data_IF_280846884550
#
_entry.id   IF_280846884550
#
_cell.length_a   1.000
_cell.length_b   1.000
_cell.length_c   1.000
_cell.angle_alpha   90.00
_cell.angle_beta   90.00
_cell.angle_gamma   90.00
#
_symmetry.space_group_name_H-M   'P 1'
#
loop_
_entity.id
_entity.type
_entity.pdbx_description
1 polymer ?
#
# COMPACT_ATOMS: atom_id res chain seq x y z
N UNK A 1 -12.60 7.52 1.32
CA UNK A 1 -12.41 7.98 0.55
C UNK A 1 -13.88 8.32 -0.35
N UNK A 2 -13.60 9.08 -1.74
CA UNK A 2 -14.43 8.60 -2.75
C UNK A 2 -14.41 7.90 -3.50
N UNK A 3 -14.57 6.95 -3.86
CA UNK A 3 -14.62 5.80 -4.68
C UNK A 3 -15.48 6.17 -5.88
N UNK A 4 -16.47 6.80 -6.25
CA UNK A 4 -17.77 6.64 -7.36
C UNK A 4 -16.98 6.68 -8.63
N UNK A 5 -17.67 5.70 -9.70
CA UNK A 5 -17.50 5.24 -10.49
C UNK A 5 -16.13 5.52 -11.05
N UNK A 6 -15.19 4.54 -9.90
CA UNK A 6 -13.62 4.14 -10.52
C UNK A 6 -14.02 2.88 -11.08
N UNK A 7 -13.38 2.36 -11.81
CA UNK A 7 -13.59 1.08 -12.28
C UNK A 7 -12.50 -0.31 -11.61
N UNK A 8 -12.85 -1.36 -11.12
CA UNK A 8 -11.87 -2.11 -10.73
C UNK A 8 -10.35 -1.95 -10.97
N UNK A 9 -10.02 -1.43 -12.29
CA UNK A 9 -8.44 -1.52 -12.84
C UNK A 9 -8.08 -0.21 -12.25
N UNK A 10 -8.52 0.83 -12.13
CA UNK A 10 -8.67 1.92 -11.85
C UNK A 10 -8.39 2.17 -10.10
N UNK A 11 -8.96 1.49 -9.47
CA UNK A 11 -8.47 1.15 -8.26
C UNK A 11 -7.69 0.19 -7.51
N UNK A 12 -6.92 -0.68 -8.40
CA UNK A 12 -6.52 -1.60 -7.99
C UNK A 12 -4.87 -1.03 -8.30
N UNK A 13 -4.71 -0.36 -9.33
CA UNK A 13 -3.82 0.52 -9.95
C UNK A 13 -3.17 1.29 -8.66
N UNK A 14 -4.31 2.35 -8.27
CA UNK A 14 -4.58 2.98 -7.22
C UNK A 14 -3.54 2.43 -6.04
N UNK A 15 -4.17 1.41 -5.35
CA UNK A 15 -3.66 0.37 -4.34
C UNK A 15 -2.14 0.20 -4.43
N UNK A 16 -1.97 -0.30 -5.87
CA UNK A 16 -0.50 -0.57 -5.97
C UNK A 16 0.52 0.66 -5.58
N UNK A 17 0.34 1.66 -6.25
CA UNK A 17 0.67 2.63 -6.40
C UNK A 17 0.56 3.50 -4.71
N UNK A 18 -0.02 3.52 -3.76
CA UNK A 18 0.01 3.62 -3.12
C UNK A 18 0.81 2.48 -1.94
N UNK A 19 0.31 1.64 -2.12
CA UNK A 19 1.86 0.38 -1.62
C UNK A 19 3.13 0.54 -1.87
N UNK A 20 3.74 1.00 -3.17
CA UNK A 20 4.64 1.37 -3.78
C UNK A 20 5.42 2.56 -3.08
N UNK A 21 4.45 3.75 -2.79
CA UNK A 21 4.79 4.91 -2.25
C UNK A 21 5.14 4.81 -0.63
N UNK A 22 4.13 3.84 0.15
CA UNK A 22 4.36 3.43 1.46
C UNK A 22 5.95 2.55 1.76
N UNK A 23 6.13 1.93 0.67
CA UNK A 23 7.16 1.40 0.48
C UNK A 23 8.45 2.23 0.83
N UNK A 24 8.22 2.87 -0.14
CA UNK A 24 9.37 4.24 -0.86
C UNK A 24 9.52 5.58 0.41
N UNK A 25 8.37 5.37 1.30
CA UNK A 25 8.39 6.03 2.28
C UNK A 25 8.99 5.66 3.39
N UNK A 26 8.51 4.88 3.77
CA UNK A 26 9.11 3.09 4.70
C UNK A 26 10.76 3.66 4.74
N UNK A 27 10.94 3.16 3.48
CA UNK A 27 12.54 3.14 2.76
C UNK A 27 13.22 4.96 3.16
N UNK A 28 12.62 5.71 2.95
CA UNK A 28 13.72 6.95 3.46
C UNK A 28 13.67 7.77 4.79
N UNK A 29 12.10 6.82 5.62
CA UNK A 29 12.45 7.06 6.59
C UNK A 29 13.66 6.39 7.59
N UNK A 30 13.65 5.28 7.02
CA UNK A 30 14.78 4.28 7.55
C UNK A 30 16.44 4.47 7.20
N UNK A 31 16.41 4.99 5.86
CA UNK A 31 17.77 5.54 5.65
C UNK A 31 17.99 6.99 6.26
N UNK A 32 17.04 7.71 6.25
CA UNK A 32 17.35 9.06 7.47
C UNK A 32 17.36 8.70 8.87
N UNK A 33 17.05 7.65 9.42
CA UNK A 33 17.36 7.28 11.25
C UNK A 33 18.79 6.76 10.57
N UNK A 34 19.13 5.84 9.76
CA UNK A 34 20.64 4.83 10.04
C UNK A 34 21.83 6.19 9.32
N UNK A 35 21.46 7.27 8.99
CA UNK A 35 22.42 8.20 8.21
C UNK A 35 22.22 9.18 9.32
N UNK A 36 21.67 8.95 10.11
CA UNK A 36 21.69 9.94 11.66
C UNK A 36 22.04 9.47 12.91
N UNK A 37 21.98 7.80 12.88
CA UNK A 37 22.53 7.06 13.34
C UNK A 37 24.13 6.96 13.61
N UNK A 38 24.79 6.91 11.94
CA UNK A 38 25.82 7.13 12.08
C UNK A 38 26.91 8.66 12.05
N UNK A 39 25.63 9.78 11.79
CA UNK A 39 26.23 11.20 11.89
C UNK A 39 25.88 11.41 13.59
N UNK A 40 25.35 10.96 13.97
CA UNK A 40 25.31 11.04 15.70
C UNK A 40 26.63 10.31 16.59
N UNK A 41 26.72 9.12 16.08
CA UNK A 41 27.91 8.76 16.24
C UNK A 41 29.39 9.24 16.14
N UNK A 42 29.50 10.18 14.77
CA UNK A 42 30.35 10.77 14.32
C UNK A 42 30.40 12.04 14.87
N UNK A 43 29.67 12.82 15.45
CA UNK A 43 29.53 14.18 16.47
C UNK A 43 30.28 14.14 18.46
N UNK A 44 30.22 12.17 18.27
CA UNK A 44 30.80 12.15 19.88
C UNK A 44 32.33 12.08 19.31
N UNK A 45 33.06 12.53 18.20
CA UNK A 45 34.55 12.42 17.81
C UNK A 45 34.72 13.74 17.13
N UNK A 46 35.20 14.69 18.40
CA UNK A 46 35.88 15.78 17.44
C UNK A 46 34.76 17.36 17.78
N UNK A 47 35.09 18.19 18.42
CA UNK A 47 34.99 19.09 18.82
C UNK A 47 34.43 19.90 17.42
N UNK A 48 33.08 21.26 16.96
CA UNK A 48 33.38 22.09 16.69
C UNK A 48 31.87 23.06 16.85
N UNK A 49 32.31 24.21 17.01
CA UNK A 49 31.41 25.50 17.85
C UNK A 49 30.24 25.87 16.34
N UNK A 50 29.25 25.35 16.00
CA UNK A 50 28.67 25.91 15.12
C UNK A 50 27.42 25.90 15.73
N UNK A 51 26.76 27.49 15.31
CA UNK A 51 25.42 27.76 15.81
C UNK A 51 23.99 26.95 15.71
N UNK A 52 23.76 27.07 16.78
CA UNK A 52 22.36 26.62 17.29
C UNK A 52 21.18 26.67 16.19
N UNK A 53 21.43 27.91 15.61
CA UNK A 53 19.83 28.37 14.93
C UNK A 53 19.86 27.38 13.76
N UNK A 54 21.01 27.27 13.48
CA UNK A 54 20.98 26.32 11.79
C UNK A 54 20.89 24.55 12.22
N UNK A 55 21.04 24.02 13.05
CA UNK A 55 20.65 23.29 13.69
C UNK A 55 19.44 22.66 14.35
N UNK A 56 18.38 23.85 14.76
CA UNK A 56 17.40 23.52 15.23
C UNK A 56 16.15 23.62 13.84
N UNK A 57 16.81 24.81 12.90
CA UNK A 57 16.12 24.92 11.57
C UNK A 57 15.81 23.60 10.62
N UNK A 58 17.48 22.68 11.21
CA UNK A 58 16.68 21.62 10.42
C UNK A 58 16.35 20.09 10.92
N UNK A 59 16.15 20.31 12.62
CA UNK A 59 15.19 19.43 13.14
C UNK A 59 13.55 19.91 12.92
N UNK A 60 13.43 20.86 12.69
CA UNK A 60 12.17 21.63 12.66
C UNK A 60 11.37 21.37 10.93
N UNK A 61 12.11 21.36 9.99
CA UNK A 61 12.34 20.88 8.86
C UNK A 61 11.86 19.51 9.00
N UNK A 62 12.41 18.45 9.42
CA UNK A 62 12.16 17.01 9.67
C UNK A 62 11.36 16.68 10.50
N UNK A 63 11.03 17.56 11.66
CA UNK A 63 9.78 16.97 12.31
C UNK A 63 8.59 17.21 11.25
N UNK A 64 8.31 18.30 10.04
CA UNK A 64 7.07 18.51 9.37
C UNK A 64 7.35 17.85 8.28
N UNK A 65 8.75 17.18 8.21
CA UNK A 65 8.78 16.02 7.10
C UNK A 65 8.40 14.54 7.27
N UNK A 66 8.47 13.94 8.61
CA UNK A 66 7.71 12.78 9.06
C UNK A 66 6.66 13.11 9.49
N UNK A 67 6.20 14.48 9.83
CA UNK A 67 4.70 14.41 10.27
C UNK A 67 3.74 14.20 8.77
N UNK A 68 4.58 14.92 7.75
CA UNK A 68 4.09 14.73 6.13
C UNK A 68 4.07 13.66 6.22
N UNK A 69 4.91 12.77 6.01
CA UNK A 69 5.21 11.58 5.73
C UNK A 69 4.63 10.58 6.04
N UNK A 70 4.46 10.83 7.85
CA UNK A 70 3.46 9.73 8.83
C UNK A 70 1.72 10.13 7.92
N UNK A 71 1.01 11.79 7.70
CA UNK A 71 -0.20 11.48 7.31
C UNK A 71 -0.09 11.07 6.22
N UNK A 72 0.56 11.00 5.17
CA UNK A 72 0.55 10.42 3.82
C UNK A 72 0.59 8.72 4.02
N UNK A 73 0.99 8.29 5.01
CA UNK A 73 1.47 6.74 5.47
C UNK A 73 0.13 6.87 5.70
N UNK A 74 -0.25 7.42 6.32
CA UNK A 74 -2.29 6.90 7.61
C UNK A 74 -3.09 7.17 6.05
N UNK A 75 -2.86 8.51 5.00
CA UNK A 75 -3.80 8.50 4.30
C UNK A 75 -4.25 7.11 2.97
N UNK A 76 -2.43 6.51 3.01
CA UNK A 76 -2.41 5.13 1.95
C UNK A 76 -2.76 4.28 3.12
N UNK A 77 -2.93 3.75 3.82
CA UNK A 77 -3.08 3.01 4.71
C UNK A 77 -4.49 2.68 5.15
N UNK A 78 -5.76 3.64 5.33
CA UNK A 78 -6.84 3.95 5.10
C UNK A 78 -7.49 3.52 3.18
N UNK A 79 -6.88 3.44 2.42
CA UNK A 79 -6.59 3.51 0.95
C UNK A 79 -6.10 1.39 0.73
N UNK A 80 -5.38 1.37 1.81
CA UNK A 80 -4.82 -0.31 1.24
C UNK A 80 -5.42 -1.04 2.40
N UNK A 81 -6.18 -0.97 3.78
CA UNK A 81 -7.04 -0.87 4.37
C UNK A 81 -8.54 -1.46 3.43
N UNK A 82 -8.69 0.00 2.91
CA UNK A 82 -9.99 -0.70 2.44
C UNK A 82 -10.06 -1.82 1.12
N UNK A 83 -9.01 -1.72 0.45
CA UNK A 83 -8.74 -2.67 -0.28
C UNK A 83 -8.76 -4.33 0.35
N UNK A 84 -8.07 -4.31 1.33
CA UNK A 84 -7.99 -5.57 2.30
C UNK A 84 -9.36 -5.81 2.48
N UNK A 85 -10.28 -4.75 2.62
CA UNK A 85 -11.80 -4.82 3.06
C UNK A 85 -12.42 -5.75 2.20
N UNK A 86 -12.12 -5.08 1.11
CA UNK A 86 -12.18 -5.60 -0.39
C UNK A 86 -12.63 -6.86 -0.86
N UNK A 87 -11.31 -7.46 -0.16
CA UNK A 87 -10.77 -8.70 -0.73
C UNK A 87 -11.10 -9.54 0.07
N UNK A 88 -11.12 -9.59 1.18
CA UNK A 88 -11.14 -10.45 2.18
C UNK A 88 -12.77 -10.07 3.17
N UNK A 89 -13.66 -9.54 2.64
CA UNK A 89 -14.43 -8.90 4.00
C UNK A 89 -14.02 -7.80 5.33
N UNK A 90 -15.07 -7.39 6.03
CA UNK A 90 -14.64 -6.33 7.13
C UNK A 90 -13.69 -7.48 8.69
N UNK A 91 -13.80 -8.71 8.63
CA UNK A 91 -13.09 -9.23 9.33
C UNK A 91 -11.68 -9.61 8.44
N UNK A 92 -11.19 -9.24 7.79
CA UNK A 92 -10.62 -9.79 7.00
C UNK A 92 -9.78 -11.36 7.03
N UNK A 93 -10.90 -12.23 6.82
CA UNK A 93 -10.43 -13.71 7.42
C UNK A 93 -11.08 -14.64 6.28
N UNK A 94 -11.62 -13.92 4.85
CA UNK A 94 -12.24 -14.17 4.22
C UNK A 94 -13.79 -14.93 4.24
N UNK A 95 -14.39 -14.30 5.29
CA UNK A 95 -15.69 -14.50 5.44
C UNK A 95 -16.61 -13.34 4.38
N UNK A 96 -16.08 -12.26 3.99
CA UNK A 96 -16.70 -11.68 2.80
C UNK A 96 -15.85 -11.70 1.89
N UNK A 97 -16.63 -10.20 1.40
CA UNK A 97 -15.64 -9.49 -0.09
C UNK A 97 -15.74 -10.32 -1.50
N UNK A 98 -14.94 -10.20 -2.11
CA UNK A 98 -13.74 -10.93 -3.06
C UNK A 98 -14.06 -12.48 -3.08
N UNK A 99 -12.95 -12.53 -2.36
CA UNK A 99 -13.82 -14.33 -1.63
C UNK A 99 -14.89 -15.07 -1.67
N UNK A 100 -16.00 -14.36 -1.11
CA UNK A 100 -17.60 -14.49 -0.89
C UNK A 100 -18.17 -14.36 -2.57
N UNK A 101 -17.76 -13.32 -3.17
CA UNK A 101 -18.33 -13.04 -4.22
C UNK A 101 -17.74 -13.53 -5.27
N UNK A 102 -16.89 -14.40 -5.33
CA UNK A 102 -16.32 -14.66 -6.75
C UNK A 102 -16.14 -16.75 -6.21
N UNK A 103 -16.95 -16.76 -4.93
CA UNK A 103 -16.52 -18.46 -4.52
C UNK A 103 -15.43 -19.24 -4.12
N UNK A 104 -14.11 -18.30 -4.18
CA UNK A 104 -13.25 -18.97 -4.79
C UNK A 104 -11.91 -17.89 -4.32
N UNK A 105 -10.91 -18.61 -2.80
CA UNK A 105 -9.83 -17.33 -2.82
C UNK A 105 -8.82 -17.16 -3.54
N UNK A 106 -8.72 -17.98 -4.62
CA UNK A 106 -7.65 -17.43 -5.70
C UNK A 106 -7.66 -15.77 -6.40
N UNK A 107 -9.08 -15.59 -6.43
CA UNK A 107 -9.20 -14.09 -7.11
C UNK A 107 -8.52 -13.06 -5.95
N UNK A 108 -8.82 -13.23 -4.98
CA UNK A 108 -8.51 -12.48 -3.77
C UNK A 108 -6.83 -12.39 -3.46
N UNK A 109 -6.22 -13.35 -3.10
CA UNK A 109 -5.08 -13.72 -3.08
C UNK A 109 -4.56 -13.47 -4.62
N UNK A 110 -4.95 -13.04 -5.37
CA UNK A 110 -3.98 -12.76 -6.69
C UNK A 110 -4.23 -11.03 -7.07
N UNK A 111 -5.02 -11.01 -6.17
CA UNK A 111 -5.32 -9.08 -6.39
C UNK A 111 -4.70 -8.39 -5.10
N UNK A 112 -4.20 -9.55 -4.12
CA UNK A 112 -3.43 -8.95 -2.69
C UNK A 112 -2.39 -9.50 -3.60
N UNK A 113 -1.32 -10.28 -3.86
CA UNK A 113 -0.16 -10.12 -4.45
C UNK A 113 0.43 -9.42 -5.57
N UNK A 114 -0.68 -9.42 -6.62
CA UNK A 114 -0.16 -8.62 -7.66
C UNK A 114 -0.12 -7.16 -7.46
N UNK A 115 -1.15 -6.20 -6.63
CA UNK A 115 -1.01 -5.08 -6.40
C UNK A 115 -1.03 -4.02 -5.10
N UNK A 116 -1.38 -5.10 -3.67
CA UNK A 116 -1.11 -5.05 -2.67
C UNK A 116 0.45 -5.17 -1.93
N UNK A 117 0.72 -6.39 -2.64
CA UNK A 117 2.64 -7.08 -2.25
C UNK A 117 3.13 -6.68 -3.95
N UNK A 118 2.71 -5.76 -4.71
CA UNK A 118 3.23 -5.43 -5.92
C UNK A 118 3.92 -6.20 -6.84
N UNK A 119 3.95 -7.18 -6.34
CA UNK A 119 4.80 -8.54 -7.29
C UNK A 119 4.55 -8.44 -8.50
N UNK A 120 5.73 -8.89 -9.39
CA UNK A 120 5.87 -9.09 -10.82
C UNK A 120 4.65 -10.58 -10.69
N UNK A 121 4.41 -10.41 -12.38
CA UNK A 121 3.20 -11.77 -12.73
C UNK A 121 3.93 -13.05 -12.61
N UNK A 122 5.61 -13.39 -12.71
CA UNK A 122 6.14 -14.37 -12.40
C UNK A 122 6.36 -15.14 -11.03
N UNK A 123 6.41 -14.04 -10.11
CA UNK A 123 6.31 -14.27 -8.63
C UNK A 123 4.84 -14.23 -8.39
N UNK A 124 4.08 -14.03 -8.66
CA UNK A 124 2.55 -14.63 -8.01
C UNK A 124 2.32 -15.92 -8.82
N UNK A 125 2.58 -15.92 -9.88
CA UNK A 125 2.54 -17.26 -10.93
C UNK A 125 3.29 -18.20 -9.77
N UNK A 126 4.38 -18.25 -8.89
CA UNK A 126 5.16 -19.05 -8.25
C UNK A 126 4.46 -19.33 -7.22
N UNK A 127 3.89 -18.35 -6.51
CA UNK A 127 3.25 -18.07 -5.48
C UNK A 127 1.79 -18.99 -5.36
N UNK A 128 1.31 -18.62 -6.23
CA UNK A 128 -0.16 -19.30 -6.61
C UNK A 128 -0.13 -20.85 -7.03
N UNK A 129 1.25 -21.33 -7.70
CA UNK A 129 1.47 -22.80 -8.22
C UNK A 129 0.44 -22.62 -9.39
N UNK A 130 0.11 -21.27 -10.38
CA UNK A 130 -0.57 -20.87 -11.56
C UNK A 130 -0.14 -20.43 -12.81
N UNK A 131 -0.30 -20.75 -13.55
CA UNK A 131 0.05 -20.17 -15.25
C UNK A 131 -0.30 -18.76 -14.94
N UNK A 132 1.06 -18.06 -15.90
CA UNK A 132 0.78 -16.30 -15.81
C UNK A 132 -0.68 -16.10 -16.81
N UNK A 133 -0.72 -16.82 -17.91
CA UNK A 133 -2.32 -16.76 -18.36
C UNK A 133 -3.36 -16.81 -17.99
N UNK A 134 -3.28 -18.18 -16.94
CA UNK A 134 -4.64 -18.22 -16.29
C UNK A 134 -4.63 -17.15 -14.76
N UNK A 135 -3.80 -16.65 -14.71
CA UNK A 135 -3.82 -15.81 -13.39
C UNK A 135 -3.94 -14.17 -14.40
N UNK A 136 -3.86 -13.64 -15.44
CA UNK A 136 -4.50 -12.76 -16.09
C UNK A 136 -5.78 -12.87 -16.83
N UNK A 137 -6.11 -14.19 -16.73
CA UNK A 137 -7.67 -14.66 -17.58
C UNK A 137 -8.14 -14.30 -15.91
N UNK A 138 -8.27 -14.63 -14.81
CA UNK A 138 -8.82 -14.75 -12.93
C UNK A 138 -9.12 -12.91 -13.55
N UNK A 139 -7.80 -12.25 -13.45
CA UNK A 139 -8.03 -10.92 -13.51
C UNK A 139 -9.10 -10.08 -14.02
N UNK A 140 -9.34 -10.40 -15.16
CA UNK A 140 -10.48 -10.05 -16.61
C UNK A 140 -11.10 -10.36 -15.86
N UNK A 141 -11.53 -11.81 -15.57
CA UNK A 141 -13.04 -12.16 -15.15
C UNK A 141 -13.58 -11.86 -13.17
N UNK A 142 -12.46 -11.30 -12.14
CA UNK A 142 -12.54 -10.29 -11.55
C UNK A 142 -13.12 -8.76 -12.00
N UNK A 143 -11.93 -8.45 -12.26
CA UNK A 143 -12.49 -7.03 -12.82
C UNK A 143 -13.59 -6.91 -13.15
N UNK A 144 -14.09 -7.70 -14.52
CA UNK A 144 -15.45 -7.40 -14.98
C UNK A 144 -16.35 -7.82 -14.48
N UNK A 145 -16.20 -8.45 -13.25
CA UNK A 145 -17.29 -8.99 -12.07
C UNK A 145 -17.60 -7.59 -10.98
N UNK A 146 -16.10 -6.94 -10.55
CA UNK A 146 -16.58 -6.01 -9.93
C UNK A 146 -16.95 -5.00 -10.60
N UNK A 147 -16.82 -4.66 -11.70
CA UNK A 147 -17.42 -3.64 -12.53
C UNK A 147 -18.92 -3.53 -13.24
N UNK A 148 -19.20 -4.49 -13.11
CA UNK A 148 -20.48 -4.94 -13.62
C UNK A 148 -21.26 -5.16 -12.35
N UNK A 149 -21.05 -4.90 -11.35
CA UNK A 149 -22.11 -4.79 -10.20
C UNK A 149 -21.76 -4.21 -9.48
N UNK A 150 -20.87 -2.92 -9.85
CA UNK A 150 -20.57 -1.57 -9.71
C UNK A 150 -19.81 -1.95 -7.88
N UNK A 151 -19.29 -2.74 -7.45
CA UNK A 151 -19.11 -3.68 -6.27
C UNK A 151 -18.16 -3.05 -4.91
N UNK A 152 -17.39 -2.00 -5.95
CA UNK A 152 -16.32 -1.52 -5.44
C UNK A 152 -17.60 -0.38 -3.90
N UNK A 153 -18.30 0.62 -5.34
CA UNK A 153 -18.96 1.66 -4.57
C UNK A 153 -20.09 0.97 -3.41
N UNK A 154 -20.52 -0.21 -3.68
CA UNK A 154 -21.77 -0.89 -2.60
C UNK A 154 -20.98 -1.24 -1.34
N UNK A 155 -20.02 -2.28 -1.63
CA UNK A 155 -19.22 -2.80 -0.48
C UNK A 155 -18.36 -2.00 0.07
N UNK A 156 -17.84 -0.51 0.02
CA UNK A 156 -16.75 0.20 0.69
C UNK A 156 -17.72 1.57 1.07
N UNK A 157 -18.97 1.88 0.69
CA UNK A 157 -20.02 2.85 1.06
C UNK A 157 -21.17 1.96 2.30
N UNK A 158 -20.82 0.94 2.27
CA UNK A 158 -21.57 0.22 3.53
C UNK A 158 -21.05 -0.01 4.73
N UNK A 159 -19.91 0.06 5.26
CA UNK A 159 -18.07 -0.16 6.01
C UNK A 159 -18.41 0.83 7.19
#
# INVERSE_FOLDING_TARGET
>A
MDYSGLTASEFFHGVAEASRENTRALQQIMSLQETEGAKAQSYSAGGSKGSNQDTMAKVDKRIDLEALLSKRMNDNYDYINDAYTLLYGASQLGDGGICQLMSSSIYADLLQWRYLQCLTWSDVSERLLTPVRTLQQLEREVFETIDEENYIEKFLKNK
#
